data_IF_257652454805
#
_entry.id   IF_257652454805
#
_cell.length_a   1.000
_cell.length_b   1.000
_cell.length_c   1.000
_cell.angle_alpha   90.00
_cell.angle_beta   90.00
_cell.angle_gamma   90.00
#
_symmetry.space_group_name_H-M   'P 1'
#
loop_
_entity.id
_entity.type
_entity.pdbx_description
1 polymer ?
#
# COMPACT_ATOMS: atom_id res chain seq x y z
N UNK A 1 -13.24 -4.05 4.19
CA UNK A 1 -11.64 -4.56 5.55
C UNK A 1 -10.74 -5.72 4.92
N UNK A 2 -11.46 -6.52 3.98
CA UNK A 2 -10.31 -7.95 3.53
C UNK A 2 -9.01 -7.11 3.10
N UNK A 3 -9.56 -5.96 2.07
CA UNK A 3 -8.49 -5.62 0.97
C UNK A 3 -6.92 -4.86 2.34
N UNK A 4 -7.57 -4.54 3.26
CA UNK A 4 -6.66 -3.96 4.00
C UNK A 4 -5.90 -4.75 4.46
N UNK A 5 -6.20 -5.85 5.31
CA UNK A 5 -5.40 -7.28 5.57
C UNK A 5 -4.54 -7.80 4.69
N UNK A 6 -4.54 -7.62 3.31
CA UNK A 6 -4.04 -8.22 2.37
C UNK A 6 -2.73 -6.93 2.07
N UNK A 7 -3.28 -5.92 1.76
CA UNK A 7 -1.87 -4.94 1.97
C UNK A 7 -0.77 -5.26 3.45
N UNK A 8 -1.91 -5.18 4.28
CA UNK A 8 -0.48 -5.50 5.29
C UNK A 8 0.21 -6.81 5.16
N UNK A 9 -0.18 -7.30 4.51
CA UNK A 9 0.10 -9.03 4.50
C UNK A 9 1.71 -8.75 3.78
N UNK A 10 1.43 -8.04 2.87
CA UNK A 10 2.24 -7.36 1.21
C UNK A 10 3.01 -6.44 1.49
N UNK A 11 2.83 -6.08 2.69
CA UNK A 11 4.14 -4.31 3.83
C UNK A 11 5.33 -5.56 3.57
N UNK A 12 5.83 -6.46 4.45
CA UNK A 12 6.74 -6.87 4.77
C UNK A 12 7.51 -7.71 3.23
N UNK A 13 6.61 -8.08 2.28
CA UNK A 13 7.08 -8.27 1.40
C UNK A 13 7.89 -6.76 0.08
N UNK A 14 7.10 -5.96 0.21
CA UNK A 14 7.72 -4.52 -0.22
C UNK A 14 9.12 -4.06 0.57
N UNK A 15 8.97 -4.37 2.02
CA UNK A 15 10.14 -3.65 2.51
C UNK A 15 11.29 -4.69 2.28
N UNK A 16 11.23 -6.06 2.06
CA UNK A 16 12.41 -6.60 1.38
C UNK A 16 12.39 -6.73 0.28
N UNK A 17 11.97 -6.00 -0.53
CA UNK A 17 12.20 -5.06 -1.79
C UNK A 17 12.87 -4.07 -1.91
N UNK A 18 13.28 -3.77 -0.91
CA UNK A 18 13.71 -2.36 -0.36
C UNK A 18 12.45 -0.87 -0.79
N UNK A 19 11.51 -1.26 -0.39
CA UNK A 19 9.74 -0.19 -0.64
C UNK A 19 9.74 0.34 1.09
N UNK A 20 10.11 1.18 1.28
CA UNK A 20 9.55 1.84 2.95
C UNK A 20 8.13 2.01 2.69
N UNK A 21 7.07 0.97 3.27
CA UNK A 21 5.72 1.34 3.40
C UNK A 21 5.28 1.63 4.75
N UNK A 22 4.41 3.25 5.04
CA UNK A 22 3.53 3.38 5.73
C UNK A 22 2.15 3.07 5.70
N UNK A 23 1.64 2.56 6.76
CA UNK A 23 0.83 2.18 6.47
C UNK A 23 -0.14 2.94 7.69
N UNK A 24 -1.10 4.08 7.79
CA UNK A 24 -1.69 4.34 8.83
C UNK A 24 -3.30 4.92 9.20
N UNK A 25 -3.92 3.90 9.94
CA UNK A 25 -5.38 3.53 10.01
C UNK A 25 -5.89 4.66 10.63
N UNK A 26 -7.36 4.88 10.37
CA UNK A 26 -7.87 5.82 11.14
C UNK A 26 -9.47 5.25 11.08
N UNK A 27 -10.31 5.63 12.19
CA UNK A 27 -11.76 5.20 12.22
C UNK A 27 -12.79 5.42 10.92
N UNK A 28 -12.35 5.91 10.05
CA UNK A 28 -12.79 6.36 8.70
C UNK A 28 -11.91 6.78 7.88
N UNK A 29 -10.74 6.42 7.46
CA UNK A 29 -9.56 6.61 6.35
C UNK A 29 -8.68 5.58 6.96
N UNK A 30 -7.90 4.93 5.66
CA UNK A 30 -6.59 4.63 5.77
C UNK A 30 -5.35 5.59 4.58
N UNK A 31 -4.41 5.48 4.71
CA UNK A 31 -3.50 6.38 4.45
C UNK A 31 -2.01 5.22 4.70
N UNK A 32 -1.99 4.94 3.18
CA UNK A 32 -1.08 3.97 2.56
C UNK A 32 -0.04 4.94 1.62
N UNK A 33 0.87 4.81 2.12
CA UNK A 33 2.68 5.59 1.66
C UNK A 33 3.61 4.48 1.10
N UNK A 34 3.54 4.50 0.19
CA UNK A 34 4.34 3.51 -0.88
C UNK A 34 5.94 4.56 -1.18
N UNK A 35 6.99 3.83 -0.81
CA UNK A 35 8.33 4.70 -1.26
C UNK A 35 9.55 3.93 -1.42
N UNK A 36 10.04 4.31 -2.40
CA UNK A 36 11.35 3.57 -2.81
C UNK A 36 12.82 4.44 -2.89
N UNK A 37 13.56 4.62 -1.95
CA UNK A 37 14.26 5.99 -1.53
C UNK A 37 14.07 7.35 -1.57
N UNK A 38 13.90 7.98 -2.38
CA UNK A 38 13.73 9.41 -2.53
C UNK A 38 12.42 9.53 -3.70
N UNK A 39 11.93 8.40 -4.34
CA UNK A 39 10.46 7.94 -5.36
C UNK A 39 9.58 7.74 -4.27
N UNK A 40 8.78 8.38 -4.49
CA UNK A 40 7.23 8.44 -4.01
C UNK A 40 6.72 7.64 -5.05
N UNK A 41 6.57 6.21 -4.76
CA UNK A 41 5.75 5.28 -5.79
C UNK A 41 3.91 5.51 -5.84
N UNK A 42 3.80 5.97 -4.45
CA UNK A 42 2.20 5.64 -4.25
C UNK A 42 2.03 6.60 -3.03
N UNK A 43 1.34 7.55 -2.74
CA UNK A 43 0.91 7.89 -1.34
C UNK A 43 -0.50 8.13 -1.65
N UNK A 44 -1.68 7.45 -1.21
CA UNK A 44 -3.08 7.61 -1.78
C UNK A 44 -3.63 7.59 -0.31
N UNK A 45 -4.41 8.80 -0.16
CA UNK A 45 -5.28 8.73 1.34
C UNK A 45 -6.98 7.90 0.30
N UNK A 46 -6.56 6.94 1.05
CA UNK A 46 -7.96 6.43 0.88
C UNK A 46 -9.35 6.27 1.96
N UNK A 47 -10.35 7.29 1.24
CA UNK A 47 -11.71 6.95 1.65
C UNK A 47 -12.74 6.15 1.02
N UNK A 48 -12.40 5.29 0.09
CA UNK A 48 -12.86 4.95 -0.33
C UNK A 48 -12.47 3.52 -1.32
N UNK A 49 -12.96 2.28 -1.17
CA UNK A 49 -12.76 0.64 -1.50
C UNK A 49 -12.42 0.70 -2.88
N UNK A 50 -12.94 1.52 -3.74
CA UNK A 50 -12.30 1.39 -5.16
C UNK A 50 -10.75 1.75 -5.76
N UNK A 51 -10.12 2.77 -4.60
CA UNK A 51 -8.83 3.34 -4.75
C UNK A 51 -8.06 2.28 -3.69
N UNK A 52 -8.69 1.68 -2.66
CA UNK A 52 -7.98 0.28 -2.65
C UNK A 52 -7.85 -0.94 -3.06
N UNK A 53 -8.34 -1.53 -4.18
CA UNK A 53 -8.55 -2.40 -4.85
C UNK A 53 -7.36 -2.06 -6.08
N UNK A 54 -7.36 -0.93 -6.37
CA UNK A 54 -6.20 -0.11 -7.43
C UNK A 54 -4.88 -0.33 -6.67
N UNK A 55 -4.63 0.31 -5.54
CA UNK A 55 -3.27 -0.02 -4.89
C UNK A 55 -3.05 -1.49 -4.55
N UNK A 56 -3.80 -2.30 -4.49
CA UNK A 56 -3.69 -3.18 -3.95
C UNK A 56 -3.26 -4.30 -5.22
N UNK A 57 -3.60 -4.17 -6.16
CA UNK A 57 -3.25 -4.29 -7.88
C UNK A 57 -1.34 -3.84 -8.27
N UNK A 58 -1.50 -2.88 -7.86
CA UNK A 58 -0.69 -2.03 -8.32
C UNK A 58 0.66 -2.68 -7.35
N UNK A 59 0.80 -2.82 -6.43
CA UNK A 59 1.81 -3.74 -4.94
C UNK A 59 1.68 -4.82 -5.54
N UNK A 60 0.44 -5.86 -6.14
CA UNK A 60 0.89 -7.07 -6.72
C UNK A 60 1.65 -7.22 -7.73
N UNK A 61 1.61 -5.98 -8.61
CA UNK A 61 2.05 -6.14 -9.90
C UNK A 61 3.79 -5.45 -9.71
N UNK A 62 4.35 -4.62 -8.76
CA UNK A 62 5.91 -4.09 -8.41
C UNK A 62 5.94 -5.92 -7.44
N UNK A 63 5.61 -6.11 -6.64
CA UNK A 63 6.15 -7.75 -6.07
C UNK A 63 6.25 -8.33 -7.14
N UNK A 64 5.32 -8.67 -8.42
CA UNK A 64 5.99 -9.72 -9.44
C UNK A 64 7.18 -9.12 -10.70
N UNK A 65 7.24 -7.90 -10.52
CA UNK A 65 8.41 -7.35 -11.46
C UNK A 65 9.60 -7.26 -10.96
#
# INVERSE_FOLDING_TARGET
MREIEEIKELIPKLEEKGYEVTFNESKTRFRIEIRKGSFLHGGTFIKHSRILRQILFDVKHLLEG
#
